data_IF_097592431298
#
_entry.id   IF_097592431298
#
_cell.length_a   1.000
_cell.length_b   1.000
_cell.length_c   1.000
_cell.angle_alpha   90.00
_cell.angle_beta   90.00
_cell.angle_gamma   90.00
#
_symmetry.space_group_name_H-M   'P 1'
#
loop_
_entity.id
_entity.type
_entity.pdbx_description
1 polymer ?
#
# COMPACT_ATOMS: atom_id res chain seq x y z
N UNK A 1 -12.48 -2.64 17.52
CA UNK A 1 -11.93 -2.95 15.96
C UNK A 1 -11.49 -1.77 15.23
N UNK A 2 -10.93 -1.64 14.64
CA UNK A 2 -10.43 -0.25 13.71
C UNK A 2 -11.19 -0.26 12.58
N UNK A 3 -11.61 1.13 12.17
CA UNK A 3 -12.70 1.60 11.25
C UNK A 3 -12.46 0.90 9.70
N UNK A 4 -12.79 0.09 8.72
CA UNK A 4 -12.57 -0.43 7.85
C UNK A 4 -12.40 0.76 7.00
N UNK A 5 -11.20 1.30 6.42
CA UNK A 5 -11.13 2.40 5.63
C UNK A 5 -11.23 2.32 4.47
N UNK A 6 -11.68 3.41 3.58
CA UNK A 6 -12.27 2.79 1.86
C UNK A 6 -11.10 3.21 1.06
N UNK A 7 -9.77 2.53 1.47
CA UNK A 7 -8.54 3.16 0.53
C UNK A 7 -8.00 1.78 -0.39
N UNK A 8 -8.68 1.81 -1.45
CA UNK A 8 -8.48 0.53 -2.65
C UNK A 8 -7.36 -0.17 -2.91
N UNK A 9 -6.81 -0.73 -1.72
CA UNK A 9 -5.62 -1.61 -1.96
C UNK A 9 -5.54 -2.46 -2.57
N UNK A 10 -6.41 -2.99 -3.03
CA UNK A 10 -7.12 -4.04 -3.59
C UNK A 10 -6.01 -4.30 -5.02
N UNK A 11 -6.48 -3.40 -6.19
CA UNK A 11 -5.70 -2.60 -7.42
C UNK A 11 -4.59 -3.15 -7.41
N UNK A 12 -3.79 -2.61 -6.54
CA UNK A 12 -2.24 -2.67 -6.20
C UNK A 12 -1.65 -3.83 -5.59
N UNK A 13 -2.92 -4.57 -4.57
CA UNK A 13 -2.14 -6.05 -4.55
C UNK A 13 -2.00 -6.92 -5.62
N UNK A 14 -3.54 -6.80 -6.49
CA UNK A 14 -3.31 -7.84 -7.50
C UNK A 14 -1.87 -7.67 -8.73
N UNK A 15 -2.12 -6.35 -8.76
CA UNK A 15 -1.09 -5.77 -9.93
C UNK A 15 0.51 -6.45 -9.34
N UNK A 16 0.73 -6.38 -8.21
CA UNK A 16 2.04 -6.93 -7.52
C UNK A 16 2.33 -8.38 -7.92
N UNK A 17 1.01 -8.96 -7.53
CA UNK A 17 0.67 -9.82 -7.53
C UNK A 17 1.04 -10.92 -9.29
N UNK A 18 0.75 -10.01 -9.79
CA UNK A 18 0.67 -10.24 -11.50
C UNK A 18 2.27 -10.29 -11.68
N UNK A 19 2.68 -9.20 -11.61
CA UNK A 19 3.80 -8.67 -11.95
C UNK A 19 5.04 -9.70 -11.05
N UNK A 20 5.05 -10.27 -10.09
CA UNK A 20 5.58 -11.48 -9.03
C UNK A 20 5.51 -12.81 -10.34
N UNK A 21 4.26 -12.96 -11.09
CA UNK A 21 4.25 -14.72 -11.54
C UNK A 21 4.58 -14.20 -12.72
N UNK A 22 4.51 -13.21 -13.14
CA UNK A 22 5.23 -13.01 -14.54
C UNK A 22 6.44 -12.79 -14.75
N UNK A 23 7.27 -12.42 -13.31
CA UNK A 23 8.91 -12.63 -12.86
C UNK A 23 9.20 -14.08 -12.99
N UNK A 24 8.33 -14.95 -12.31
CA UNK A 24 8.78 -16.37 -12.11
C UNK A 24 8.73 -16.86 -13.82
N UNK A 25 7.74 -16.85 -14.31
CA UNK A 25 7.73 -17.06 -15.74
C UNK A 25 8.65 -16.50 -16.54
N UNK A 26 9.27 -15.67 -16.31
CA UNK A 26 10.80 -15.30 -17.13
C UNK A 26 11.86 -15.65 -16.67
N UNK A 27 12.03 -16.31 -14.95
CA UNK A 27 12.91 -17.08 -14.54
C UNK A 27 12.67 -18.77 -15.36
N UNK A 28 11.10 -19.29 -15.06
CA UNK A 28 11.08 -20.54 -15.95
C UNK A 28 11.61 -20.37 -17.48
N UNK A 29 11.27 -19.28 -17.92
CA UNK A 29 11.60 -19.36 -19.70
C UNK A 29 13.46 -19.15 -19.51
N UNK A 30 13.91 -18.45 -18.28
CA UNK A 30 15.81 -18.71 -18.59
C UNK A 30 16.24 -20.08 -18.67
N UNK A 31 15.31 -20.79 -17.60
CA UNK A 31 15.60 -22.03 -17.40
C UNK A 31 15.43 -23.24 -18.82
N UNK A 32 14.30 -22.87 -19.32
CA UNK A 32 13.78 -23.07 -20.35
C UNK A 32 14.96 -22.78 -21.57
N UNK A 33 15.63 -21.88 -21.51
CA UNK A 33 16.75 -21.57 -22.86
C UNK A 33 18.05 -21.89 -22.65
N UNK A 34 18.35 -21.93 -21.14
CA UNK A 34 19.59 -22.48 -20.62
C UNK A 34 19.85 -24.13 -20.94
N UNK A 35 18.53 -24.67 -20.61
CA UNK A 35 18.58 -26.35 -20.97
C UNK A 35 18.20 -26.45 -22.30
N UNK A 36 18.48 -25.71 -23.15
CA UNK A 36 17.88 -26.41 -24.64
C UNK A 36 16.89 -26.64 -24.86
N UNK A 37 15.68 -26.53 -24.32
CA UNK A 37 14.35 -26.60 -24.39
C UNK A 37 13.49 -25.72 -25.29
N UNK A 38 13.55 -24.79 -25.10
CA UNK A 38 13.30 -23.30 -26.10
C UNK A 38 14.23 -22.90 -26.50
N UNK A 39 14.11 -23.04 -27.65
CA UNK A 39 15.36 -21.98 -28.59
C UNK A 39 14.67 -21.00 -29.20
N UNK A 40 15.72 -19.50 -28.06
CA UNK A 40 14.68 -18.01 -29.10
C UNK A 40 15.92 -17.48 -30.34
N UNK A 41 15.11 -17.06 -31.46
CA UNK A 41 16.19 -16.92 -32.40
C UNK A 41 16.69 -15.57 -31.87
N UNK A 42 18.04 -15.52 -32.13
CA UNK A 42 19.02 -14.03 -31.50
C UNK A 42 20.59 -14.78 -30.99
N UNK A 43 20.80 -13.63 -29.81
CA UNK A 43 22.09 -13.93 -29.10
C UNK A 43 22.37 -15.34 -28.55
N UNK A 44 23.22 -15.50 -27.62
CA UNK A 44 23.40 -17.09 -27.23
C UNK A 44 22.07 -17.13 -26.18
N UNK A 45 22.40 -18.01 -25.53
CA UNK A 45 21.49 -18.78 -24.53
C UNK A 45 22.18 -18.38 -23.47
N UNK A 46 23.15 -17.84 -23.27
CA UNK A 46 23.51 -16.87 -22.18
C UNK A 46 23.57 -15.63 -21.92
N UNK A 47 23.31 -14.85 -23.13
CA UNK A 47 22.96 -13.79 -23.38
C UNK A 47 20.94 -13.55 -23.16
N UNK A 48 20.55 -14.44 -23.35
CA UNK A 48 19.00 -14.55 -23.15
C UNK A 48 18.92 -14.66 -21.60
N UNK A 49 19.55 -15.34 -20.88
CA UNK A 49 19.63 -15.72 -19.54
C UNK A 49 19.93 -14.17 -19.05
N UNK A 50 20.63 -13.69 -19.08
CA UNK A 50 20.69 -12.39 -18.59
C UNK A 50 19.75 -11.28 -19.33
N UNK A 51 19.13 -10.93 -19.94
CA UNK A 51 17.71 -10.67 -20.15
C UNK A 51 17.11 -10.81 -19.49
N UNK A 52 16.67 -12.36 -19.49
CA UNK A 52 15.60 -12.31 -18.32
C UNK A 52 15.36 -12.14 -17.17
N UNK A 53 17.22 -12.68 -16.71
CA UNK A 53 17.14 -11.74 -15.40
C UNK A 53 17.14 -10.57 -14.72
N UNK A 54 17.70 -9.59 -15.67
CA UNK A 54 17.14 -8.15 -15.83
C UNK A 54 15.41 -8.10 -16.10
N UNK A 55 14.46 -8.36 -16.85
CA UNK A 55 13.55 -8.49 -16.32
C UNK A 55 12.63 -8.78 -15.63
N UNK A 56 12.72 -10.16 -15.08
CA UNK A 56 12.54 -10.64 -13.72
C UNK A 56 12.48 -9.43 -12.63
N UNK A 57 14.07 -9.21 -12.41
CA UNK A 57 14.42 -8.25 -11.36
C UNK A 57 13.96 -7.30 -11.62
N UNK A 58 13.29 -6.47 -12.47
CA UNK A 58 12.15 -5.24 -13.35
C UNK A 58 10.77 -5.34 -12.23
N UNK A 59 10.26 -6.98 -12.91
CA UNK A 59 9.09 -7.28 -12.56
C UNK A 59 8.79 -7.28 -10.59
N UNK A 60 10.02 -7.92 -10.26
CA UNK A 60 9.78 -8.04 -8.78
C UNK A 60 10.06 -7.44 -7.97
N UNK A 61 10.92 -6.05 -8.41
CA UNK A 61 11.14 -4.65 -8.24
C UNK A 61 9.68 -3.74 -8.16
N UNK A 62 9.27 -3.91 -9.62
CA UNK A 62 7.82 -3.13 -9.12
C UNK A 62 6.87 -3.59 -8.60
N UNK A 63 6.64 -5.29 -8.68
CA UNK A 63 5.74 -5.53 -7.69
C UNK A 63 5.89 -5.31 -6.12
N UNK A 64 7.24 -5.45 -5.73
CA UNK A 64 7.62 -5.44 -4.23
C UNK A 64 7.31 -3.69 -4.14
N UNK A 65 7.31 -2.38 -4.90
CA UNK A 65 7.03 -1.10 -4.83
C UNK A 65 5.51 -1.15 -4.98
N UNK A 66 4.73 -1.46 -5.88
CA UNK A 66 3.44 -1.48 -5.83
C UNK A 66 2.66 -2.27 -4.45
N UNK A 67 3.32 -3.15 -3.85
CA UNK A 67 3.47 -3.65 -2.31
C UNK A 67 3.10 -3.21 -1.41
N UNK A 68 3.87 -2.27 -1.27
CA UNK A 68 4.49 -0.58 -0.41
C UNK A 68 3.86 -0.27 -0.16
N UNK A 69 3.07 0.29 -1.97
CA UNK A 69 2.19 1.06 -1.46
C UNK A 69 0.27 0.76 -1.28
N UNK A 70 -0.02 0.16 -1.55
CA UNK A 70 -0.77 -0.74 -0.99
C UNK A 70 -1.06 -0.99 0.36
N UNK A 71 0.39 -1.20 0.69
CA UNK A 71 0.11 -1.39 2.41
C UNK A 71 0.17 -0.15 3.18
N UNK A 72 0.55 0.76 2.75
CA UNK A 72 0.54 2.25 2.97
C UNK A 72 -0.88 2.84 2.94
N UNK A 73 -1.53 2.23 2.23
CA UNK A 73 -2.94 2.70 1.87
C UNK A 73 -3.84 2.12 2.77
N UNK A 74 -3.54 0.73 3.06
CA UNK A 74 -4.44 0.02 4.03
C UNK A 74 -3.58 -0.96 4.73
N UNK A 75 -2.49 -0.32 5.85
CA UNK A 75 -1.62 -1.12 6.83
C UNK A 75 -3.04 -2.51 7.14
N UNK A 76 -1.76 -3.33 7.96
CA UNK A 76 -2.30 -4.17 9.39
C UNK A 76 -2.26 -3.47 10.18
N UNK A 77 -2.98 -3.78 11.08
CA UNK A 77 -3.12 -3.53 12.27
C UNK A 77 -2.02 -4.50 13.16
N UNK A 78 -0.78 -4.03 13.99
CA UNK A 78 0.14 -4.96 15.02
C UNK A 78 -0.55 -5.76 15.65
N UNK A 79 -1.92 -5.93 16.25
CA UNK A 79 -2.58 -7.28 16.66
C UNK A 79 -2.25 -8.53 15.61
N UNK A 80 -3.00 -7.78 14.49
CA UNK A 80 -3.04 -9.13 13.59
C UNK A 80 -1.47 -9.40 13.19
N UNK A 81 -0.55 -10.05 14.05
CA UNK A 81 0.64 -10.64 13.20
C UNK A 81 0.79 -11.30 11.85
N UNK A 82 -0.09 -11.81 11.88
CA UNK A 82 0.44 -12.46 10.49
C UNK A 82 0.03 -11.63 9.33
N UNK A 83 -1.16 -10.48 8.93
CA UNK A 83 -1.07 -9.60 8.13
C UNK A 83 -0.48 -9.05 8.42
N UNK A 84 0.52 -8.88 9.27
CA UNK A 84 1.72 -7.60 9.67
C UNK A 84 2.94 -8.20 9.10
N UNK A 85 3.06 -9.34 9.16
CA UNK A 85 3.99 -10.05 8.70
C UNK A 85 3.93 -10.26 6.86
N UNK A 86 3.01 -10.29 6.24
CA UNK A 86 2.83 -10.51 5.50
C UNK A 86 2.69 -9.52 4.37
N UNK A 87 2.41 -8.48 5.12
CA UNK A 87 2.43 -7.15 4.66
C UNK A 87 4.01 -6.17 4.64
N UNK A 88 4.53 -6.52 5.72
CA UNK A 88 5.83 -5.71 5.70
C UNK A 88 7.01 -6.84 4.80
N UNK A 89 6.95 -8.37 5.06
CA UNK A 89 7.95 -8.81 4.18
C UNK A 89 7.38 -9.57 2.95
N UNK A 90 6.66 -9.67 2.48
CA UNK A 90 6.34 -10.54 1.22
C UNK A 90 6.92 -10.07 0.22
N UNK A 91 7.28 -9.05 -0.05
CA UNK A 91 8.78 -8.46 -1.28
C UNK A 91 9.87 -9.13 -1.28
N UNK A 92 10.42 -8.89 -0.16
CA UNK A 92 11.63 -9.95 0.61
C UNK A 92 11.67 -11.26 0.26
N UNK A 93 10.69 -11.89 0.77
CA UNK A 93 10.07 -13.52 0.68
C UNK A 93 9.89 -13.88 -0.89
N UNK A 94 9.42 -13.03 -2.22
CA UNK A 94 9.43 -13.32 -3.04
C UNK A 94 10.35 -13.11 -3.75
N UNK A 95 11.50 -12.06 -3.38
CA UNK A 95 12.24 -11.72 -3.93
C UNK A 95 13.05 -12.91 -3.87
N UNK A 96 13.21 -14.02 -2.81
CA UNK A 96 13.75 -14.78 -2.22
C UNK A 96 13.69 -16.24 -3.03
N UNK A 97 12.24 -16.35 -3.29
CA UNK A 97 11.82 -16.93 -3.77
C UNK A 97 11.82 -17.63 -5.37
N UNK A 98 12.19 -16.14 -6.00
CA UNK A 98 12.40 -15.98 -7.25
C UNK A 98 14.14 -16.11 -7.82
N UNK A 99 15.15 -15.31 -6.91
CA UNK A 99 16.58 -15.81 -7.29
C UNK A 99 17.46 -16.58 -6.72
N UNK A 100 16.62 -17.23 -5.39
CA UNK A 100 17.50 -18.14 -4.56
C UNK A 100 17.97 -19.37 -5.77
N UNK A 101 16.57 -20.13 -6.18
CA UNK A 101 16.37 -21.07 -6.72
C UNK A 101 17.63 -21.25 -7.90
N UNK A 102 17.60 -20.16 -8.46
CA UNK A 102 18.83 -19.74 -9.61
C UNK A 102 19.98 -19.79 -8.99
N UNK A 103 19.87 -19.24 -8.21
CA UNK A 103 21.65 -19.12 -7.89
C UNK A 103 21.90 -20.57 -7.58
N UNK A 104 21.00 -21.32 -6.58
CA UNK A 104 21.59 -23.05 -6.26
C UNK A 104 21.60 -23.93 -8.07
N UNK A 105 20.74 -23.56 -8.83
CA UNK A 105 20.93 -24.03 -10.13
C UNK A 105 21.77 -23.58 -10.97
N UNK A 106 22.23 -22.47 -10.63
CA UNK A 106 23.64 -21.97 -11.48
C UNK A 106 24.54 -23.15 -10.92
N UNK A 107 25.11 -22.63 -9.39
CA UNK A 107 26.28 -23.51 -9.08
C UNK A 107 26.13 -24.85 -8.36
N UNK A 108 25.00 -25.56 -8.82
CA UNK A 108 24.53 -27.32 -8.98
C UNK A 108 25.23 -27.99 -10.46
N UNK A 109 24.41 -27.18 -11.34
CA UNK A 109 24.06 -27.45 -12.76
C UNK A 109 25.61 -27.73 -13.44
N UNK A 110 25.77 -29.03 -13.71
CA UNK A 110 27.29 -29.61 -14.53
C UNK A 110 27.38 -29.40 -15.69
N UNK A 111 25.93 -29.18 -16.59
CA UNK A 111 26.44 -28.86 -18.05
C UNK A 111 26.69 -28.01 -18.52
N UNK A 112 26.20 -26.72 -17.90
CA UNK A 112 26.43 -25.37 -18.26
C UNK A 112 28.02 -25.21 -18.19
N UNK A 113 28.51 -23.87 -18.85
CA UNK A 113 29.77 -23.69 -19.12
C UNK A 113 30.36 -23.01 -17.79
N UNK A 114 31.54 -23.12 -17.36
CA UNK A 114 32.08 -21.95 -16.25
C UNK A 114 31.69 -20.69 -16.60
N UNK A 115 32.08 -20.20 -18.10
CA UNK A 115 31.97 -18.63 -18.16
C UNK A 115 30.41 -18.60 -18.05
N UNK A 116 29.15 -19.16 -18.71
CA UNK A 116 27.68 -18.80 -18.34
C UNK A 116 27.45 -18.91 -16.64
N UNK A 117 27.72 -19.92 -16.26
CA UNK A 117 27.53 -20.47 -14.87
C UNK A 117 28.44 -19.30 -13.83
N UNK A 118 29.19 -18.91 -13.99
CA UNK A 118 30.11 -17.58 -13.31
C UNK A 118 29.36 -16.33 -13.21
N UNK A 119 28.86 -16.30 -14.68
CA UNK A 119 28.34 -14.56 -14.88
C UNK A 119 27.00 -14.67 -14.71
N UNK A 120 26.63 -15.76 -14.78
CA UNK A 120 24.80 -16.06 -14.30
C UNK A 120 24.88 -16.31 -12.89
N UNK A 121 25.66 -16.69 -12.26
CA UNK A 121 25.25 -17.26 -10.61
C UNK A 121 26.02 -15.50 -10.31
N UNK A 122 26.52 -14.31 -10.95
CA UNK A 122 26.94 -13.26 -10.23
C UNK A 122 26.09 -11.84 -10.56
N UNK A 123 24.98 -12.43 -11.86
CA UNK A 123 24.10 -11.74 -11.88
C UNK A 123 23.32 -11.87 -11.26
N UNK A 124 22.65 -13.77 -10.87
CA UNK A 124 21.53 -13.43 -9.94
C UNK A 124 21.42 -13.24 -8.47
N UNK A 125 23.03 -13.22 -8.23
CA UNK A 125 23.14 -12.95 -7.03
C UNK A 125 22.99 -11.18 -6.25
N UNK A 126 23.02 -11.11 -7.40
CA UNK A 126 23.41 -8.76 -7.88
C UNK A 126 21.91 -8.40 -7.74
N UNK A 127 21.02 -9.43 -8.58
CA UNK A 127 19.44 -9.17 -8.21
C UNK A 127 19.08 -9.59 -7.37
N UNK A 128 19.14 -10.57 -6.59
CA UNK A 128 18.35 -10.98 -5.58
C UNK A 128 19.06 -9.94 -4.44
N UNK A 129 20.45 -9.45 -4.06
CA UNK A 129 20.07 -8.19 -3.05
C UNK A 129 19.63 -7.08 -3.34
N UNK A 130 19.56 -6.60 -4.56
CA UNK A 130 18.98 -5.44 -5.48
C UNK A 130 17.51 -5.61 -5.01
N UNK A 131 16.68 -6.86 -5.17
CA UNK A 131 15.47 -7.17 -4.74
C UNK A 131 14.60 -7.33 -3.79
N UNK A 132 15.87 -7.78 -2.35
CA UNK A 132 15.51 -7.83 -1.28
C UNK A 132 16.06 -6.19 -0.84
N UNK A 133 16.94 -5.57 -0.87
CA UNK A 133 16.77 -4.12 -0.48
C UNK A 133 15.50 -3.25 -0.86
N UNK A 134 15.63 -3.64 -1.95
CA UNK A 134 14.06 -2.85 -2.89
C UNK A 134 12.80 -3.33 -1.93
N UNK A 135 12.63 -4.42 -1.72
CA UNK A 135 11.78 -5.51 -1.12
C UNK A 135 11.19 -4.73 0.53
N UNK A 136 12.18 -4.48 0.96
CA UNK A 136 11.87 -3.86 2.81
C UNK A 136 11.20 -2.74 2.80
N UNK A 137 10.27 -2.53 3.72
CA UNK A 137 9.58 -1.39 4.34
C UNK A 137 10.22 -1.03 5.25
N UNK A 138 11.12 -0.13 4.96
CA UNK A 138 12.25 0.45 5.99
C UNK A 138 10.97 1.29 7.16
N UNK A 139 9.87 1.57 6.72
CA UNK A 139 8.92 2.70 7.64
C UNK A 139 7.28 2.33 7.36
N UNK A 140 7.12 1.26 8.10
CA UNK A 140 5.87 0.41 7.79
C UNK A 140 4.69 0.94 8.20
N UNK A 141 3.84 1.86 7.93
CA UNK A 141 2.61 2.32 7.88
C UNK A 141 1.77 1.35 8.95
N UNK A 142 1.17 1.36 9.90
CA UNK A 142 0.18 0.71 10.74
C UNK A 142 -0.97 1.29 10.89
N UNK A 143 -2.12 0.29 11.20
CA UNK A 143 -3.41 1.00 11.44
C UNK A 143 -3.66 1.95 12.62
N UNK A 144 -2.50 1.84 13.88
CA UNK A 144 -2.67 2.52 14.57
C UNK A 144 -2.06 3.93 14.90
N UNK A 145 -1.21 3.66 13.83
CA UNK A 145 -0.08 4.88 13.26
C UNK A 145 -1.55 6.09 12.57
N UNK A 146 -2.02 5.63 11.77
CA UNK A 146 -3.05 6.07 10.58
C UNK A 146 -4.26 6.59 12.00
N UNK A 147 -4.80 5.76 12.69
CA UNK A 147 -5.77 6.27 13.77
C UNK A 147 -5.25 7.51 14.06
N UNK A 148 -3.89 7.42 14.60
CA UNK A 148 -3.35 8.38 15.51
C UNK A 148 -3.22 9.44 14.70
N UNK A 149 -2.39 8.90 13.04
CA UNK A 149 -2.98 10.64 12.53
C UNK A 149 -4.38 11.19 12.36
N UNK A 150 -5.33 10.75 12.18
CA UNK A 150 -6.86 11.01 11.95
C UNK A 150 -7.40 11.96 13.39
N UNK A 151 -6.74 11.34 14.64
CA UNK A 151 -6.61 11.84 15.81
C UNK A 151 -6.19 13.35 16.26
N UNK A 152 -4.91 13.30 15.30
CA UNK A 152 -3.79 14.43 15.34
C UNK A 152 -4.58 15.70 14.47
N UNK A 153 -5.24 15.13 13.50
CA UNK A 153 -5.80 15.90 12.28
C UNK A 153 -6.99 16.74 13.21
N UNK A 154 -7.93 15.70 13.74
CA UNK A 154 -9.00 16.46 14.41
C UNK A 154 -9.14 17.48 15.59
N UNK A 155 -7.71 17.06 16.27
CA UNK A 155 -6.85 17.85 17.28
C UNK A 155 -6.13 19.39 17.17
N UNK A 156 -5.01 19.18 15.97
CA UNK A 156 -4.48 20.15 15.84
C UNK A 156 -4.83 21.20 14.33
N UNK A 157 -5.63 20.32 13.73
CA UNK A 157 -6.83 21.14 12.63
C UNK A 157 -7.85 22.10 12.92
N UNK A 158 -8.13 23.30 12.86
CA UNK A 158 -8.84 23.72 12.98
C UNK A 158 -10.35 23.63 12.44
N UNK A 159 -9.87 22.49 10.89
CA UNK A 159 -11.18 22.01 10.83
C UNK A 159 -11.38 20.44 10.77
N UNK A 160 -10.31 19.81 11.39
CA UNK A 160 -10.03 18.31 11.56
C UNK A 160 -9.44 17.88 10.31
N UNK A 161 -8.78 18.56 8.86
CA UNK A 161 -8.55 18.06 7.75
C UNK A 161 -7.30 18.06 7.72
N UNK A 162 -6.57 17.05 6.88
CA UNK A 162 -4.98 16.92 6.10
C UNK A 162 -5.26 17.50 5.39
N UNK A 163 -4.11 18.56 4.78
CA UNK A 163 -3.87 19.49 3.63
C UNK A 163 -2.25 18.88 2.74
N UNK A 164 -2.67 19.02 1.59
CA UNK A 164 -1.51 18.49 0.49
C UNK A 164 -1.28 19.14 -0.67
N UNK A 165 -0.35 19.31 -1.26
CA UNK A 165 -0.45 19.46 -2.60
C UNK A 165 -0.29 18.60 -3.83
N UNK A 166 -0.29 19.24 -5.20
CA UNK A 166 -0.53 17.73 -6.16
C UNK A 166 1.02 16.98 -6.15
N UNK A 167 1.84 17.39 -6.41
CA UNK A 167 3.08 16.75 -6.33
C UNK A 167 3.79 16.61 -4.76
N UNK A 168 3.88 16.85 -3.88
CA UNK A 168 4.44 16.56 -2.47
C UNK A 168 4.20 15.27 -1.95
N UNK A 169 5.37 14.72 -0.96
CA UNK A 169 4.84 13.58 -0.41
C UNK A 169 4.31 13.28 1.06
N UNK A 170 3.97 14.67 1.62
CA UNK A 170 3.82 14.95 2.99
C UNK A 170 2.30 15.91 3.05
N UNK A 171 1.48 15.69 3.95
CA UNK A 171 0.32 16.17 4.39
C UNK A 171 0.65 16.97 5.65
N UNK A 172 -0.37 17.84 5.72
CA UNK A 172 -0.21 18.94 6.37
C UNK A 172 -1.61 18.99 7.82
N UNK A 173 -1.58 19.57 8.80
CA UNK A 173 -2.53 20.12 9.67
C UNK A 173 -3.21 21.46 9.66
N UNK A 174 -2.57 22.22 8.92
CA UNK A 174 -2.19 23.72 8.63
C UNK A 174 -1.51 24.03 7.26
N UNK A 175 -2.97 25.20 6.27
CA UNK A 175 -2.51 25.25 4.97
C UNK A 175 -2.27 26.11 4.95
N UNK A 176 -1.19 26.97 6.13
CA UNK A 176 -0.61 28.22 6.15
C UNK A 176 0.38 27.77 6.58
N UNK A 177 1.11 26.43 6.94
CA UNK A 177 2.24 25.82 7.19
C UNK A 177 3.09 26.07 6.39
N UNK A 178 4.55 26.79 6.37
CA UNK A 178 5.79 27.61 5.75
C UNK A 178 6.07 26.32 5.03
N UNK A 179 5.74 25.24 4.94
CA UNK A 179 6.28 23.95 3.54
C UNK A 179 5.30 24.03 2.96
N UNK A 180 3.90 24.47 2.75
CA UNK A 180 3.33 24.71 2.24
C UNK A 180 2.25 25.90 1.65
N UNK A 181 2.53 26.98 2.30
CA UNK A 181 1.44 27.99 2.23
C UNK A 181 1.90 28.85 0.80
N UNK A 182 2.94 28.63 0.18
CA UNK A 182 3.91 29.42 -0.84
C UNK A 182 3.17 28.34 -2.27
N UNK A 183 2.21 27.52 -2.28
CA UNK A 183 1.98 26.59 -2.93
C UNK A 183 0.51 26.94 -4.00
N UNK A 184 0.65 26.69 -5.31
CA UNK A 184 0.02 27.11 -6.34
C UNK A 184 -1.41 26.42 -6.03
N UNK A 185 -1.78 25.41 -5.81
CA UNK A 185 -2.38 24.31 -5.52
C UNK A 185 -2.37 23.33 -3.94
N UNK A 186 -3.46 23.62 -3.09
CA UNK A 186 -3.33 22.97 -1.84
C UNK A 186 -4.91 22.31 -1.65
N UNK A 187 -4.73 20.66 -1.86
CA UNK A 187 -6.01 20.16 -1.69
C UNK A 187 -6.30 19.90 -0.04
N UNK A 188 -7.36 19.07 0.13
CA UNK A 188 -8.11 18.98 1.91
C UNK A 188 -9.08 17.86 1.60
N UNK A 189 -8.56 16.96 2.93
CA UNK A 189 -9.67 16.00 2.93
C UNK A 189 -8.87 15.27 4.30
N UNK A 190 -9.55 13.91 4.60
CA UNK A 190 -9.14 13.37 5.37
C UNK A 190 -7.92 12.94 5.45
N UNK A 191 -7.12 12.58 6.64
CA UNK A 191 -5.07 11.68 6.50
C UNK A 191 -5.94 10.29 5.53
N UNK A 192 -6.92 9.77 5.66
CA UNK A 192 -6.73 8.53 4.79
C UNK A 192 -6.76 9.49 2.89
N UNK A 193 -7.60 10.15 3.11
CA UNK A 193 -7.56 11.01 1.17
C UNK A 193 -6.25 11.29 0.78
N UNK A 194 -5.36 12.01 1.87
CA UNK A 194 -3.82 12.10 2.00
C UNK A 194 -2.93 11.09 1.64
N UNK A 195 -3.00 9.84 2.03
CA UNK A 195 -2.43 8.84 2.05
C UNK A 195 -2.78 8.05 0.86
N UNK A 196 -4.22 8.11 0.38
CA UNK A 196 -4.64 7.75 -0.98
C UNK A 196 -3.85 8.45 -1.79
N UNK A 197 -3.59 10.04 -2.47
CA UNK A 197 -3.11 10.81 -2.78
C UNK A 197 -1.59 10.82 -3.04
N UNK A 198 -1.13 9.35 -2.41
CA UNK A 198 0.53 9.53 -2.03
C UNK A 198 1.32 10.15 -1.53
N UNK A 199 0.49 10.61 -0.16
CA UNK A 199 1.11 11.40 0.65
C UNK A 199 0.88 10.83 1.82
N UNK A 200 1.98 10.15 2.15
CA UNK A 200 2.20 8.99 3.27
C UNK A 200 2.91 9.38 4.68
N UNK A 201 3.68 10.55 4.68
CA UNK A 201 4.20 10.99 5.24
C UNK A 201 3.77 12.22 6.31
N UNK A 202 3.25 12.64 7.59
CA UNK A 202 3.48 13.85 8.49
C UNK A 202 4.62 14.90 8.53
N UNK A 203 4.02 16.55 8.01
CA UNK A 203 4.62 17.10 8.12
C UNK A 203 5.60 17.77 9.27
N UNK A 204 7.23 17.60 9.17
CA UNK A 204 7.82 17.85 10.23
C UNK A 204 7.94 18.89 11.19
N UNK A 205 6.84 19.68 10.79
CA UNK A 205 7.21 20.90 11.54
C UNK A 205 5.10 21.53 11.74
N UNK A 206 4.16 20.48 11.30
CA UNK A 206 3.15 20.88 11.89
C UNK A 206 2.12 19.64 12.02
N UNK A 207 2.67 18.97 11.99
CA UNK A 207 2.22 17.33 11.98
C UNK A 207 3.58 16.56 13.55
N UNK A 208 4.65 16.89 12.93
CA UNK A 208 5.71 16.63 14.26
C UNK A 208 6.40 17.62 15.12
N UNK A 209 6.88 17.45 15.84
CA UNK A 209 8.50 18.28 16.09
C UNK A 209 9.00 16.05 16.57
N UNK A 210 9.64 15.71 16.09
CA UNK A 210 10.94 14.52 16.22
C UNK A 210 9.88 13.00 15.92
N UNK A 211 9.14 12.60 15.14
CA UNK A 211 8.71 11.26 15.35
C UNK A 211 8.07 10.36 15.95
N UNK A 212 7.77 11.39 17.02
CA UNK A 212 6.56 10.83 18.07
C UNK A 212 5.51 11.70 17.99
N UNK A 213 4.40 11.79 17.57
CA UNK A 213 3.11 12.85 17.25
C UNK A 213 2.92 13.07 18.51
N UNK A 214 2.52 14.68 18.62
CA UNK A 214 2.61 15.28 19.15
C UNK A 214 1.59 15.50 20.75
N UNK A 215 1.02 14.84 21.54
CA UNK A 215 0.22 15.04 22.52
C UNK A 215 0.44 15.61 23.81
N UNK A 216 1.63 16.47 23.78
CA UNK A 216 2.39 17.30 25.05
C UNK A 216 2.06 18.32 25.01
N UNK A 217 0.91 18.77 24.07
CA UNK A 217 0.85 20.40 23.67
C UNK A 217 -1.06 20.23 23.45
N UNK A 218 -1.48 19.22 23.35
CA UNK A 218 -2.85 19.24 22.61
C UNK A 218 -3.25 18.44 24.14
N UNK A 219 -4.69 18.43 24.50
CA UNK A 219 -5.23 17.78 25.63
C UNK A 219 -5.26 16.57 25.83
N UNK A 220 -4.79 15.68 26.71
CA UNK A 220 -4.32 14.14 26.39
C UNK A 220 -5.87 13.35 26.75
N UNK A 221 -6.31 14.05 26.80
CA UNK A 221 -8.67 13.89 27.15
C UNK A 221 -9.06 14.03 25.82
N UNK A 222 -8.67 15.12 25.25
CA UNK A 222 -9.25 15.58 23.71
C UNK A 222 -9.07 14.60 22.44
N UNK A 223 -7.85 13.95 22.71
CA UNK A 223 -7.22 13.15 21.65
C UNK A 223 -7.33 11.40 22.42
N UNK A 224 -7.30 11.27 23.38
CA UNK A 224 -8.58 9.99 23.79
C UNK A 224 -9.62 9.71 23.23
N UNK A 225 -10.31 11.22 23.32
CA UNK A 225 -11.85 11.16 23.13
C UNK A 225 -12.09 11.00 21.39
N UNK A 226 -10.84 12.02 20.33
CA UNK A 226 -11.00 11.89 19.56
C UNK A 226 -10.49 10.27 18.83
N UNK A 227 -9.62 9.57 19.03
CA UNK A 227 -9.16 8.16 18.83
C UNK A 227 -10.54 7.45 19.39
N UNK A 228 -11.30 7.57 21.12
CA UNK A 228 -12.23 6.81 20.76
C UNK A 228 -13.59 7.03 20.23
N UNK A 229 -13.55 7.96 19.30
CA UNK A 229 -14.70 8.05 18.42
C UNK A 229 -14.33 7.91 17.16
N UNK A 230 -13.10 8.06 16.75
CA UNK A 230 -12.28 7.29 15.42
C UNK A 230 -12.61 5.37 15.61
N UNK A 231 -12.37 4.73 16.90
CA UNK A 231 -12.90 3.19 16.97
C UNK A 231 -14.03 3.12 17.27
N UNK A 232 -15.35 3.94 17.03
CA UNK A 232 -16.50 3.63 17.16
C UNK A 232 -17.31 3.61 15.95
N UNK A 233 -16.49 4.64 14.92
CA UNK A 233 -17.86 5.01 13.62
C UNK A 233 -17.37 3.62 12.71
N UNK A 234 -16.83 2.73 13.11
CA UNK A 234 -17.01 1.52 12.61
C UNK A 234 -17.86 0.10 12.87
N UNK A 235 -18.86 0.67 14.04
CA UNK A 235 -19.53 -0.11 14.53
C UNK A 235 -21.62 0.20 13.82
N UNK A 236 -21.83 1.09 13.54
CA UNK A 236 -22.89 1.35 13.32
C UNK A 236 -23.38 1.60 12.04
N UNK A 237 -22.30 1.05 10.91
CA UNK A 237 -22.78 0.82 9.78
C UNK A 237 -22.93 -0.45 9.12
N UNK A 238 -22.95 -1.33 9.71
CA UNK A 238 -23.78 -2.93 9.68
C UNK A 238 -24.92 -2.83 10.55
N UNK A 239 -25.71 -2.06 10.32
CA UNK A 239 -27.51 -2.83 10.36
C UNK A 239 -27.89 -1.33 9.92
N UNK A 240 -28.11 -1.66 8.33
CA UNK A 240 -29.78 -0.87 8.11
C UNK A 240 -30.05 -1.24 6.25
N UNK A 241 -29.92 -2.24 5.89
CA UNK A 241 -30.34 -2.96 4.80
C UNK A 241 -31.03 -4.21 5.47
N UNK A 242 -32.46 -4.42 5.05
CA UNK A 242 -33.32 -5.07 4.46
C UNK A 242 -33.83 -6.07 5.92
N UNK A 243 -34.99 -5.42 6.79
CA UNK A 243 -36.75 -5.75 6.80
C UNK A 243 -37.16 -5.09 6.12
N UNK A 244 -38.12 -5.65 5.63
CA UNK A 244 -39.18 -6.76 5.13
C UNK A 244 -40.36 -6.79 5.79
N UNK A 245 -40.95 -6.32 4.66
CA UNK A 245 -42.76 -6.55 4.27
C UNK A 245 -43.63 -7.53 5.11
N UNK A 246 -44.64 -6.72 6.06
CA UNK A 246 -46.18 -8.01 5.73
C UNK A 246 -46.88 -7.32 5.22
N UNK A 247 -47.47 -8.05 4.71
CA UNK A 247 -48.94 -7.88 4.49
C UNK A 247 -50.11 -7.37 5.54
N UNK A 248 -50.79 -6.75 5.40
CA UNK A 248 -52.22 -7.10 5.84
C UNK A 248 -53.40 -5.52 5.85
N UNK A 249 -54.28 -5.82 4.74
CA UNK A 249 -55.61 -5.38 4.38
C UNK A 249 -55.88 -4.21 5.69
N UNK A 250 -56.73 -2.83 4.96
CA UNK A 250 -58.30 -2.65 5.42
C UNK A 250 -58.41 -1.68 6.19
N UNK A 251 -58.22 -0.21 5.39
CA UNK A 251 -59.92 0.68 5.81
C UNK A 251 -59.42 1.72 5.40
N UNK A 252 -60.20 2.51 4.42
CA UNK A 252 -61.04 3.49 3.80
C UNK A 252 -61.01 4.69 4.36
N UNK A 253 -60.99 5.73 3.44
CA UNK A 253 -61.28 7.12 2.96
C UNK A 253 -60.30 8.50 3.77
N UNK A 254 -60.36 9.21 3.20
CA UNK A 254 -60.76 10.45 2.19
C UNK A 254 -59.99 11.94 2.70
N UNK A 255 -59.91 12.54 1.20
CA UNK A 255 -59.94 13.89 1.13
C UNK A 255 -58.10 13.96 0.81
N UNK A 256 -57.44 14.72 0.07
CA UNK A 256 -56.36 15.30 -0.59
C UNK A 256 -56.62 16.65 -0.20
N UNK A 257 -55.44 17.53 0.47
CA UNK A 257 -55.96 19.08 0.61
C UNK A 257 -54.48 19.31 0.56
N UNK A 258 -54.85 19.93 -0.94
CA UNK A 258 -53.67 21.10 -1.24
C UNK A 258 -52.41 22.01 -0.60
N UNK A 259 -51.16 21.89 -0.55
CA UNK A 259 -50.33 22.41 -0.52
C UNK A 259 -50.38 24.10 -0.91
N UNK A 260 -49.23 25.27 -0.28
CA UNK A 260 -49.19 25.95 -1.04
C UNK A 260 -47.59 26.30 -0.41
N UNK A 261 -46.92 26.52 -1.91
CA UNK A 261 -45.53 27.63 -1.72
C UNK A 261 -46.27 28.73 -1.13
N UNK A 262 -44.97 29.61 -0.20
CA UNK A 262 -44.42 31.06 -0.66
C UNK A 262 -43.34 30.81 0.02
N UNK A 263 -42.23 31.54 0.11
CA UNK A 263 -41.36 32.86 -0.65
C UNK A 263 -40.69 33.26 -0.46
#
# INVERSE_FOLDING_TARGET
MHAARNGSALPFRIGAAVLWVLGLVCEVMAVLVMNGTLFLPGPAASTWLIIFLVVDLVLVVAGSQLWKHANHVAPASKENKVAYWVQTDLGVIVAAIAFAPVILLMLTNKDLDKGTKRVGTIVAAVALIAAVASGIDYHPATQEDLDQAEAGAAVLSDDGLAYWTPFGEVYHFNPDCQYIKNSGTIYSGTVQDAIDAKRTRGCSGCTVENGTDVLSKADPEAVAAALANVIKVGGDEADSTNQGTPDEKDASENTGEQLPKAA
#
